data_IF_498284140165
#
_entry.id   IF_498284140165
#
_cell.length_a   1.000
_cell.length_b   1.000
_cell.length_c   1.000
_cell.angle_alpha   90.00
_cell.angle_beta   90.00
_cell.angle_gamma   90.00
#
_symmetry.space_group_name_H-M   'P 1'
#
loop_
_entity.id
_entity.type
_entity.pdbx_description
1 polymer ?
#
# COMPACT_ATOMS: atom_id res chain seq x y z
N UNK A 1 9.30 -22.62 3.63
CA UNK A 1 9.25 -23.83 5.37
C UNK A 1 8.97 -23.07 6.62
N UNK A 2 7.85 -24.31 7.26
CA UNK A 2 6.97 -23.87 7.91
C UNK A 2 7.68 -23.30 9.23
N UNK A 3 8.81 -23.40 9.82
CA UNK A 3 9.49 -23.43 10.83
C UNK A 3 9.89 -21.86 10.34
N UNK A 4 10.43 -21.22 9.23
CA UNK A 4 10.55 -20.08 8.81
C UNK A 4 9.76 -19.24 8.36
N UNK A 5 8.64 -19.93 8.14
CA UNK A 5 7.62 -19.10 7.91
C UNK A 5 6.88 -18.41 9.00
N UNK A 6 6.66 -19.16 9.89
CA UNK A 6 6.17 -19.14 11.72
C UNK A 6 7.02 -18.46 11.96
N UNK A 7 8.37 -17.71 11.88
CA UNK A 7 9.23 -16.74 12.91
C UNK A 7 8.85 -15.22 11.92
N UNK A 8 8.64 -15.31 10.74
CA UNK A 8 8.39 -14.34 9.47
C UNK A 8 7.03 -13.74 9.82
N UNK A 9 6.00 -14.67 10.33
CA UNK A 9 5.10 -14.22 10.66
C UNK A 9 5.05 -13.39 12.48
N UNK A 10 5.94 -14.17 13.39
CA UNK A 10 5.98 -13.35 14.20
C UNK A 10 7.00 -12.11 14.28
N UNK A 11 7.65 -11.95 13.55
CA UNK A 11 8.64 -10.68 13.43
C UNK A 11 7.50 -9.54 13.06
N UNK A 12 6.97 -9.85 11.90
CA UNK A 12 5.59 -8.74 11.85
C UNK A 12 4.93 -8.55 12.59
N UNK A 13 4.00 -9.27 13.56
CA UNK A 13 3.55 -8.71 14.11
C UNK A 13 4.13 -8.49 15.33
N UNK A 14 4.98 -8.20 15.29
CA UNK A 14 6.38 -7.31 16.04
C UNK A 14 7.27 -6.26 15.89
N UNK A 15 6.98 -6.04 14.32
CA UNK A 15 6.96 -4.56 13.94
C UNK A 15 8.75 -4.89 13.86
N UNK A 16 8.96 -6.28 13.45
CA UNK A 16 10.74 -6.55 13.31
C UNK A 16 10.86 -7.00 11.67
N UNK A 17 9.92 -7.19 10.94
CA UNK A 17 9.55 -7.06 9.63
C UNK A 17 8.91 -5.21 8.92
N UNK A 18 10.08 -4.81 8.05
CA UNK A 18 9.69 -3.54 7.64
C UNK A 18 9.32 -3.76 6.11
N UNK A 19 7.95 -3.51 5.97
CA UNK A 19 7.55 -3.37 4.17
C UNK A 19 7.43 -1.88 3.45
N UNK A 20 8.04 -1.60 2.84
CA UNK A 20 7.80 -0.17 2.11
C UNK A 20 6.79 -0.16 0.99
N UNK A 21 5.99 0.40 0.62
CA UNK A 21 5.51 0.63 -0.62
C UNK A 21 5.16 1.94 -1.69
N UNK A 22 5.44 2.05 -2.67
CA UNK A 22 5.40 3.47 -3.47
C UNK A 22 3.90 2.90 -3.80
N UNK A 23 2.92 3.56 -3.82
CA UNK A 23 1.17 3.79 -4.64
C UNK A 23 1.33 5.54 -4.89
N UNK A 24 0.23 5.75 -6.43
CA UNK A 24 -0.41 6.72 -6.52
C UNK A 24 -1.91 6.75 -6.22
N UNK A 25 -1.85 7.52 -5.79
CA UNK A 25 -4.05 7.68 -5.17
C UNK A 25 -3.94 8.81 -5.77
N UNK A 26 -5.59 9.23 -5.86
CA UNK A 26 -6.45 10.46 -6.32
C UNK A 26 -7.60 10.70 -5.72
N UNK A 27 -8.07 11.62 -4.80
CA UNK A 27 -9.17 11.87 -4.20
C UNK A 27 -9.77 13.75 -4.55
N UNK A 28 -10.81 13.79 -4.13
CA UNK A 28 -10.85 15.33 -4.24
C UNK A 28 -11.02 15.94 -3.61
N UNK A 29 -10.31 15.80 -1.57
CA UNK A 29 -10.00 16.77 -0.88
C UNK A 29 -8.45 16.62 -0.32
N UNK A 30 -8.47 17.17 0.96
CA UNK A 30 -6.76 17.18 0.86
C UNK A 30 -5.99 16.25 1.62
N UNK A 31 -5.19 15.76 1.13
CA UNK A 31 -4.37 14.26 2.09
C UNK A 31 -3.38 15.31 2.82
N UNK A 32 -3.25 14.51 4.04
CA UNK A 32 -2.73 14.99 5.11
C UNK A 32 -1.20 14.65 4.18
N UNK A 33 0.20 15.07 4.65
CA UNK A 33 1.84 14.94 4.24
C UNK A 33 1.78 14.15 4.96
N UNK A 34 1.62 13.78 5.75
CA UNK A 34 2.09 12.60 6.80
C UNK A 34 0.50 12.05 7.50
N UNK A 35 0.53 10.65 7.56
CA UNK A 35 -0.62 10.03 7.98
C UNK A 35 -1.02 8.51 8.47
N UNK A 36 -1.88 8.23 9.62
CA UNK A 36 -1.40 6.88 9.77
C UNK A 36 -3.26 6.63 9.50
N UNK A 37 -3.47 5.30 8.66
CA UNK A 37 -4.86 4.95 8.48
C UNK A 37 -5.07 3.78 10.05
N UNK A 38 -5.40 3.79 10.64
CA UNK A 38 -5.70 2.97 11.46
C UNK A 38 -7.18 2.21 11.28
N UNK A 39 -7.65 1.47 10.76
CA UNK A 39 -8.97 0.72 10.56
C UNK A 39 -9.36 -0.58 10.57
N UNK A 40 -10.00 -1.32 11.04
CA UNK A 40 -10.19 -2.77 10.99
C UNK A 40 -10.92 -2.89 9.74
N UNK A 41 -9.92 -3.94 9.16
CA UNK A 41 -10.41 -5.14 7.65
C UNK A 41 -11.06 -6.19 7.90
N UNK A 42 -12.33 -6.15 7.40
CA UNK A 42 -13.28 -7.48 7.36
C UNK A 42 -13.42 -7.92 5.59
N UNK A 43 -13.06 -9.35 5.68
CA UNK A 43 -13.92 -9.89 4.46
C UNK A 43 -15.25 -8.78 4.02
N UNK A 44 -15.67 -8.44 2.74
CA UNK A 44 -16.87 -8.29 2.22
C UNK A 44 -18.13 -9.46 2.42
N UNK A 45 -19.19 -9.23 2.64
CA UNK A 45 -19.89 -10.66 2.84
C UNK A 45 -20.56 -10.23 1.98
N UNK A 46 -20.60 -9.47 0.77
CA UNK A 46 -21.08 -9.45 -0.44
C UNK A 46 -20.09 -10.22 -1.99
N UNK A 47 -18.39 -10.46 -1.57
CA UNK A 47 -17.64 -11.35 -2.21
C UNK A 47 -16.84 -11.99 -1.36
N UNK A 48 -15.58 -13.07 -2.20
CA UNK A 48 -14.96 -13.57 -1.51
C UNK A 48 -13.83 -12.90 -1.67
N UNK A 49 -13.22 -12.17 -2.70
CA UNK A 49 -12.21 -11.18 -2.56
C UNK A 49 -12.41 -9.77 -2.52
N UNK A 50 -13.17 -9.10 -2.08
CA UNK A 50 -13.30 -7.92 -1.96
C UNK A 50 -13.17 -7.72 0.01
N UNK A 51 -12.25 -6.42 0.55
CA UNK A 51 -12.53 -6.16 1.79
C UNK A 51 -12.98 -4.80 2.13
N UNK A 52 -13.34 -5.08 3.44
CA UNK A 52 -13.79 -3.33 3.26
C UNK A 52 -13.49 -3.21 4.98
N UNK A 53 -13.15 -1.57 5.49
CA UNK A 53 -13.30 -1.46 7.21
C UNK A 53 -14.60 -1.59 7.61
N UNK A 54 -14.72 -2.54 8.38
CA UNK A 54 -16.00 -3.03 9.39
C UNK A 54 -15.14 -3.02 11.17
N UNK A 55 -16.29 -2.25 11.62
CA UNK A 55 -16.35 -3.03 13.07
C UNK A 55 -16.46 -4.33 13.24
N UNK A 56 -15.25 -4.74 13.71
CA UNK A 56 -15.08 -6.09 14.33
C UNK A 56 -14.39 -7.17 13.11
N UNK A 57 -13.90 -6.14 12.48
CA UNK A 57 -12.84 -6.54 11.13
C UNK A 57 -11.26 -6.50 12.04
N UNK A 58 -10.34 -7.03 11.35
CA UNK A 58 -8.89 -7.14 12.45
C UNK A 58 -8.04 -6.09 11.84
N UNK A 59 -7.48 -5.94 13.04
CA UNK A 59 -6.47 -4.23 13.70
C UNK A 59 -5.52 -4.65 12.50
N UNK A 60 -5.89 -3.00 11.53
CA UNK A 60 -5.16 -3.33 10.51
C UNK A 60 -4.43 -1.51 10.63
N UNK A 61 -2.96 -1.71 10.87
CA UNK A 61 -2.86 0.06 10.46
C UNK A 61 -1.63 0.03 9.81
N UNK A 62 -1.59 1.49 8.95
CA UNK A 62 -0.90 1.59 7.38
C UNK A 62 -0.53 3.20 7.76
N UNK A 63 0.75 3.53 7.51
CA UNK A 63 1.61 5.08 7.76
C UNK A 63 1.79 5.26 6.42
N UNK A 64 1.86 6.30 6.48
CA UNK A 64 2.25 6.72 5.02
C UNK A 64 2.53 7.83 5.01
N UNK A 65 3.80 8.80 4.05
CA UNK A 65 4.00 10.15 3.75
C UNK A 65 4.25 10.17 2.11
N UNK A 66 3.57 11.70 1.93
CA UNK A 66 3.36 11.83 0.54
C UNK A 66 4.34 12.25 0.24
N UNK A 67 5.35 11.92 -0.89
CA UNK A 67 6.38 12.28 -1.41
C UNK A 67 6.44 13.44 -2.74
N UNK A 68 5.20 12.95 -3.46
CA UNK A 68 5.10 14.45 -4.51
C UNK A 68 3.63 14.68 -4.76
N UNK A 69 3.06 15.52 -5.40
CA UNK A 69 1.82 15.83 -5.80
C UNK A 69 1.68 16.78 -7.16
N UNK A 70 0.59 15.85 -7.65
CA UNK A 70 0.63 15.84 -9.32
C UNK A 70 -1.14 16.75 -9.34
N UNK A 71 -1.54 18.07 -8.45
CA UNK A 71 -2.94 18.01 -8.74
C UNK A 71 -3.76 17.02 -7.16
N UNK A 72 -4.35 16.30 -8.45
CA UNK A 72 -5.33 15.52 -7.08
C UNK A 72 -4.96 14.28 -6.68
N UNK A 73 -3.81 14.18 -7.64
CA UNK A 73 -2.72 13.16 -7.71
C UNK A 73 -1.80 13.05 -6.95
N UNK A 74 -1.62 11.77 -5.77
CA UNK A 74 -0.18 11.87 -4.77
C UNK A 74 0.22 10.30 -5.20
N UNK A 75 1.89 10.98 -5.17
CA UNK A 75 3.07 9.64 -4.96
C UNK A 75 2.84 9.30 -3.23
N UNK A 76 2.88 8.19 -2.45
CA UNK A 76 2.97 8.45 -1.16
C UNK A 76 3.77 7.06 -0.99
N UNK A 77 4.63 7.62 0.22
CA UNK A 77 5.16 6.60 0.20
C UNK A 77 4.88 5.41 1.88
N UNK A 78 4.56 4.82 1.73
CA UNK A 78 3.76 3.54 2.62
C UNK A 78 4.79 2.61 3.40
N UNK A 79 4.53 2.64 4.65
CA UNK A 79 4.83 1.64 5.42
C UNK A 79 3.58 0.81 6.09
N UNK A 80 3.42 -0.67 6.12
CA UNK A 80 2.59 -1.63 6.82
C UNK A 80 3.28 -2.03 8.11
N UNK A 81 2.30 -1.71 8.87
CA UNK A 81 2.41 -2.11 10.30
C UNK A 81 1.90 -3.40 10.86
N UNK A 82 0.82 -3.90 9.83
CA UNK A 82 0.22 -5.14 9.69
C UNK A 82 0.22 -5.49 8.33
N UNK A 83 -0.60 -6.59 7.67
CA UNK A 83 -0.62 -6.76 6.50
C UNK A 83 -1.65 -8.22 5.98
N UNK A 84 -2.89 -7.12 6.43
CA UNK A 84 -4.13 -7.52 6.18
C UNK A 84 -4.57 -7.75 4.51
N UNK A 85 -5.21 -8.61 3.66
CA UNK A 85 -5.45 -9.14 2.40
C UNK A 85 -5.96 -7.17 1.95
N UNK A 86 -5.16 -7.06 0.43
CA UNK A 86 -5.73 -5.60 0.74
C UNK A 86 -5.49 -4.19 0.97
N UNK A 87 -4.98 -4.63 2.44
CA UNK A 87 -4.62 -3.46 3.57
C UNK A 87 -5.03 -2.17 2.67
N UNK A 88 -3.50 -1.37 1.98
CA UNK A 88 -3.54 -0.43 0.92
C UNK A 88 -4.80 -0.29 0.39
N UNK A 89 -4.94 -0.79 -0.14
CA UNK A 89 -6.00 -0.43 -1.40
C UNK A 89 -7.31 -0.41 -0.66
N UNK A 90 -7.96 -0.79 0.46
CA UNK A 90 -9.17 -0.60 1.21
C UNK A 90 -8.52 0.65 1.90
N UNK A 91 -8.05 0.42 2.79
CA UNK A 91 -7.25 1.77 3.91
C UNK A 91 -7.39 3.42 2.91
N UNK A 92 -7.00 3.10 1.59
CA UNK A 92 -6.82 4.19 1.02
C UNK A 92 -8.00 4.82 0.33
N UNK A 93 -9.01 3.79 0.02
CA UNK A 93 -10.34 3.60 -1.15
C UNK A 93 -11.15 4.14 0.41
N UNK A 94 -10.73 3.85 1.73
CA UNK A 94 -11.35 3.88 3.00
C UNK A 94 -11.42 6.17 3.45
N UNK A 95 -9.88 6.32 3.08
CA UNK A 95 -10.25 8.13 3.27
C UNK A 95 -10.28 8.59 2.18
N UNK A 96 -11.18 7.78 1.24
CA UNK A 96 -11.36 8.62 -0.56
C UNK A 96 -10.48 8.87 -1.08
N UNK A 97 -9.33 8.13 -1.04
CA UNK A 97 -8.26 7.93 -2.08
C UNK A 97 -7.65 6.88 -2.80
N UNK A 98 -8.50 6.50 -3.30
CA UNK A 98 -8.36 5.00 -3.85
C UNK A 98 -7.24 5.47 -4.83
N UNK A 99 -6.32 4.18 -5.17
CA UNK A 99 -5.35 3.74 -5.93
C UNK A 99 -5.41 4.12 -7.31
N UNK A 100 -4.52 4.57 -8.35
CA UNK A 100 -4.68 4.89 -9.59
C UNK A 100 -5.01 2.99 -10.51
N UNK A 101 -6.20 3.16 -11.08
CA UNK A 101 -5.99 1.89 -11.86
C UNK A 101 -6.77 1.01 -10.82
N UNK A 102 -6.98 0.80 -9.47
CA UNK A 102 -7.53 0.20 -8.76
C UNK A 102 -9.33 0.18 -8.61
N UNK A 103 -9.77 -0.35 -9.81
CA UNK A 103 -11.77 -0.66 -10.45
C UNK A 103 -12.15 -0.94 -9.28
N UNK A 104 -11.58 -2.02 -8.02
CA UNK A 104 -12.00 -2.92 -7.29
C UNK A 104 -12.62 -2.03 -5.91
N UNK A 105 -11.52 -1.14 -6.17
CA UNK A 105 -11.85 0.08 -4.53
C UNK A 105 -12.17 1.11 -5.29
N UNK A 106 -12.81 1.55 -6.00
CA UNK A 106 -13.03 2.86 -6.20
C UNK A 106 -12.12 3.45 -7.52
N UNK A 107 -10.77 3.10 -7.78
CA UNK A 107 -10.06 4.10 -8.91
C UNK A 107 -10.27 3.68 -10.54
N UNK A 108 -10.03 4.34 -10.78
CA UNK A 108 -9.96 4.91 -12.08
C UNK A 108 -9.25 3.81 -12.92
N UNK A 109 -9.40 3.08 -14.28
CA UNK A 109 -8.64 2.53 -15.24
C UNK A 109 -8.44 3.79 -16.67
N UNK A 110 -8.85 4.97 -16.22
CA UNK A 110 -8.37 5.84 -17.39
C UNK A 110 -7.56 7.37 -16.90
N UNK A 111 -6.61 6.84 -15.85
CA UNK A 111 -5.87 7.60 -14.83
C UNK A 111 -4.27 7.57 -16.15
N UNK A 112 -4.24 6.30 -16.60
CA UNK A 112 -2.61 6.12 -17.23
C UNK A 112 -1.90 4.58 -16.67
N UNK A 113 -2.96 4.41 -15.87
CA UNK A 113 -2.63 2.70 -15.70
C UNK A 113 -3.94 1.51 -15.27
N UNK A 114 -3.40 0.62 -15.73
CA UNK A 114 -4.19 -0.23 -16.06
C UNK A 114 -4.87 -1.30 -14.80
N UNK A 115 -3.68 -1.17 -13.98
CA UNK A 115 -3.62 -2.45 -12.63
C UNK A 115 -3.60 -1.37 -11.22
N UNK A 116 -3.92 -1.62 -10.03
CA UNK A 116 -3.86 -0.77 -9.15
C UNK A 116 -1.99 -0.07 -9.38
N UNK A 117 -1.85 1.08 -8.97
CA UNK A 117 -0.68 1.90 -8.88
C UNK A 117 -0.23 1.48 -7.98
N UNK A 118 0.33 0.16 -7.06
CA UNK A 118 0.72 -0.14 -5.75
C UNK A 118 2.51 -0.84 -5.91
N UNK A 119 3.53 -0.63 -5.33
CA UNK A 119 4.53 -1.02 -6.08
C UNK A 119 5.16 -1.08 -4.23
N UNK A 120 5.74 -2.59 -4.15
CA UNK A 120 6.81 -2.87 -2.97
C UNK A 120 8.23 -2.60 -3.64
N UNK A 121 8.31 -1.67 -2.61
CA UNK A 121 10.01 -0.88 -3.14
C UNK A 121 10.48 -1.25 -2.60
N UNK A 122 10.84 -2.22 -0.97
CA UNK A 122 11.22 -2.62 -0.10
C UNK A 122 10.92 -2.96 1.26
N UNK A 123 11.85 -4.51 1.61
CA UNK A 123 11.27 -5.37 2.31
C UNK A 123 12.41 -5.87 3.07
N UNK A 124 12.55 -5.74 4.68
CA UNK A 124 13.55 -5.94 5.60
C UNK A 124 13.08 -6.97 6.38
N UNK A 125 14.16 -7.91 6.73
CA UNK A 125 13.29 -9.46 7.32
C UNK A 125 14.65 -9.73 8.25
N UNK A 126 14.12 -10.44 9.10
CA UNK A 126 15.53 -11.30 9.99
C UNK A 126 15.36 -12.67 9.16
N UNK A 127 16.55 -13.24 8.69
CA UNK A 127 16.65 -14.38 8.05
C UNK A 127 16.71 -15.60 9.37
N UNK A 128 15.86 -16.57 9.70
CA UNK A 128 16.17 -17.50 11.22
C UNK A 128 17.11 -18.52 10.93
N UNK A 129 17.13 -18.45 9.48
CA UNK A 129 18.55 -19.54 9.27
C UNK A 129 19.82 -19.43 8.53
N UNK A 130 19.97 -17.83 8.13
CA UNK A 130 21.01 -17.26 7.73
C UNK A 130 21.23 -16.42 8.53
N UNK A 131 20.77 -16.13 10.07
CA UNK A 131 21.07 -15.41 11.48
C UNK A 131 21.17 -14.22 11.01
N UNK A 132 20.50 -13.76 10.14
CA UNK A 132 20.83 -12.25 9.57
C UNK A 132 20.19 -11.35 8.89
N UNK A 133 20.00 -10.21 8.63
CA UNK A 133 19.44 -9.51 8.68
C UNK A 133 19.21 -9.33 7.08
N UNK A 134 17.88 -8.89 6.18
CA UNK A 134 18.39 -9.37 4.60
C UNK A 134 17.12 -8.05 4.48
N UNK A 135 18.01 -7.09 3.32
CA UNK A 135 17.21 -5.78 3.08
C UNK A 135 16.92 -6.57 1.30
N UNK A 136 15.84 -5.78 0.68
CA UNK A 136 15.68 -6.07 -0.32
C UNK A 136 14.60 -4.58 -0.94
N UNK A 137 15.57 -4.69 -2.01
CA UNK A 137 14.87 -3.23 -2.74
C UNK A 137 14.60 -3.87 -4.22
N UNK A 138 13.78 -2.74 -4.89
CA UNK A 138 12.81 -3.24 -5.74
C UNK A 138 12.83 -1.97 -7.11
N UNK A 139 12.96 -1.66 -8.05
CA UNK A 139 12.69 -0.41 -8.67
C UNK A 139 11.47 -0.41 -9.42
N UNK A 140 10.66 1.05 -9.41
CA UNK A 140 9.73 0.74 -9.94
C UNK A 140 9.83 0.28 -11.00
N UNK A 141 8.24 -0.61 -11.88
CA UNK A 141 7.83 -1.07 -13.10
C UNK A 141 8.02 0.02 -14.26
N UNK A 142 8.10 -0.23 -15.30
CA UNK A 142 8.13 0.77 -16.39
C UNK A 142 6.80 1.58 -16.34
N UNK A 143 5.84 0.79 -16.48
CA UNK A 143 4.30 1.64 -16.54
C UNK A 143 3.67 2.66 -15.11
N UNK A 144 4.60 2.27 -14.59
CA UNK A 144 4.50 3.29 -12.73
C UNK A 144 5.50 4.27 -12.86
N UNK A 145 6.92 3.47 -13.45
CA UNK A 145 7.53 5.04 -13.78
C UNK A 145 7.25 5.88 -14.51
N UNK A 146 7.09 6.01 -15.76
CA UNK A 146 6.19 6.45 -17.02
C UNK A 146 5.00 7.51 -16.51
N UNK A 147 4.41 6.44 -16.08
CA UNK A 147 2.89 7.38 -15.42
C UNK A 147 3.64 8.87 -14.49
N UNK A 148 4.69 7.99 -13.62
CA UNK A 148 5.13 9.20 -12.81
C UNK A 148 5.47 10.43 -13.92
N UNK A 149 6.84 9.93 -14.85
CA UNK A 149 6.87 11.38 -15.72
C UNK A 149 5.94 11.75 -16.32
N UNK A 150 5.17 11.27 -16.68
CA UNK A 150 4.11 12.27 -17.50
C UNK A 150 3.31 13.13 -16.70
N UNK A 151 3.05 12.71 -15.33
CA UNK A 151 2.22 13.34 -14.18
C UNK A 151 3.13 14.39 -14.05
N UNK A 152 5.13 14.45 -13.64
CA UNK A 152 5.60 15.73 -13.62
C UNK A 152 5.78 16.59 -14.81
N UNK A 153 5.50 16.02 -15.93
CA UNK A 153 5.01 17.10 -17.15
C UNK A 153 4.18 17.91 -17.14
N UNK A 154 2.91 17.38 -16.84
CA UNK A 154 1.80 17.80 -16.95
C UNK A 154 1.35 18.70 -16.02
N UNK A 155 1.81 19.11 -14.73
CA UNK A 155 1.59 19.92 -13.73
C UNK A 155 2.66 20.82 -13.77
N UNK A 156 3.97 20.91 -14.84
CA UNK A 156 4.45 22.34 -14.91
C UNK A 156 3.86 23.38 -15.76
#
# INVERSE_FOLDING_TARGET
>A
HGYAHARLDKQLQRKSIEKRYFALVKGAGVLETEGEIIAPIARDEDSIITRRVAKGGKYAHTSYKVVASYGNIHLVDIQLHTGRTHQIRVHFSHIGFPLLGDDLYGGSLDDGIQRQALHCHYLSFYHPFLEQDLQLESPLPDDFSNLITQLSTNTL
#
